data_IF_650897124883
#
_entry.id   IF_650897124883
#
_cell.length_a   1.000
_cell.length_b   1.000
_cell.length_c   1.000
_cell.angle_alpha   90.00
_cell.angle_beta   90.00
_cell.angle_gamma   90.00
#
_symmetry.space_group_name_H-M   'P 1'
#
loop_
_entity.id
_entity.type
_entity.pdbx_description
1 polymer ?
#
# COMPACT_ATOMS: atom_id res chain seq x y z
N UNK A 1 -10.23 -7.73 -14.88
CA UNK A 1 -8.37 -7.29 -15.06
C UNK A 1 -8.21 -6.37 -14.86
N UNK A 2 -8.86 -5.36 -14.20
CA UNK A 2 -8.30 -4.16 -12.94
C UNK A 2 -7.56 -4.77 -11.93
N UNK A 3 -8.81 -5.44 -11.20
CA UNK A 3 -8.29 -6.06 -9.94
C UNK A 3 -6.63 -6.64 -10.02
N UNK A 4 -6.55 -7.60 -10.87
CA UNK A 4 -5.22 -8.46 -11.41
C UNK A 4 -4.08 -7.13 -10.85
N UNK A 5 -3.96 -5.91 -12.33
CA UNK A 5 -3.49 -4.80 -12.18
C UNK A 5 -3.17 -4.31 -10.88
N UNK A 6 -3.64 -3.91 -9.89
CA UNK A 6 -3.95 -3.42 -8.80
C UNK A 6 -3.07 -3.92 -7.48
N UNK A 7 -3.40 -5.01 -7.63
CA UNK A 7 -2.76 -6.78 -7.06
C UNK A 7 -1.12 -6.47 -6.95
N UNK A 8 -0.83 -6.58 -8.47
CA UNK A 8 0.33 -6.39 -8.58
C UNK A 8 1.15 -4.80 -8.00
N UNK A 9 0.45 -4.15 -8.64
CA UNK A 9 0.98 -2.37 -7.82
C UNK A 9 1.04 -2.47 -6.22
N UNK A 10 0.25 -3.23 -5.30
CA UNK A 10 0.51 -3.13 -4.36
C UNK A 10 1.49 -4.36 -3.22
N UNK A 11 1.49 -5.13 -4.66
CA UNK A 11 2.76 -6.00 -4.23
C UNK A 11 4.16 -5.55 -4.45
N UNK A 12 4.30 -4.82 -5.52
CA UNK A 12 5.53 -3.80 -5.96
C UNK A 12 5.82 -2.73 -4.49
N UNK A 13 4.93 -2.40 -4.13
CA UNK A 13 5.25 -0.92 -3.46
C UNK A 13 5.33 -1.40 -2.08
N UNK A 14 5.05 -2.81 -1.54
CA UNK A 14 5.01 -2.96 -0.39
C UNK A 14 6.55 -3.66 -0.76
N UNK A 15 7.22 -4.16 -1.63
CA UNK A 15 8.41 -4.27 -1.25
C UNK A 15 9.36 -3.06 -1.47
N UNK A 16 9.03 -2.56 -2.48
CA UNK A 16 9.24 -1.02 -2.20
C UNK A 16 9.74 -0.44 -0.86
N UNK A 17 7.90 -0.38 -0.25
CA UNK A 17 8.45 0.07 1.28
C UNK A 17 9.42 -0.33 2.24
N UNK A 18 9.25 -1.75 2.47
CA UNK A 18 10.51 -2.73 3.27
C UNK A 18 11.67 -2.70 2.85
N UNK A 19 12.39 -2.23 1.64
CA UNK A 19 13.29 -2.13 1.10
C UNK A 19 14.33 -0.76 1.28
N UNK A 20 13.32 0.38 1.34
CA UNK A 20 13.84 1.83 2.22
C UNK A 20 13.35 1.45 3.66
N UNK A 21 12.81 0.87 4.45
CA UNK A 21 12.46 0.57 5.68
C UNK A 21 13.72 -0.22 6.17
N UNK A 22 14.47 -0.97 5.06
CA UNK A 22 15.48 -2.07 5.69
C UNK A 22 16.71 -0.87 5.57
N UNK A 23 16.81 -0.13 4.84
CA UNK A 23 17.76 1.12 4.71
C UNK A 23 18.13 2.56 5.68
N UNK A 24 16.42 2.82 5.25
CA UNK A 24 16.66 3.95 6.37
C UNK A 24 15.68 4.24 7.61
N UNK A 25 15.29 3.05 7.59
CA UNK A 25 14.57 2.91 8.95
C UNK A 25 13.03 3.31 8.89
N UNK A 26 11.80 2.65 9.48
CA UNK A 26 10.53 2.88 9.22
C UNK A 26 10.02 4.17 9.46
N UNK A 27 10.39 5.49 10.40
CA UNK A 27 10.11 6.38 10.61
C UNK A 27 10.45 7.27 9.54
N UNK A 28 11.47 6.98 9.00
CA UNK A 28 12.12 7.84 7.68
C UNK A 28 10.88 8.56 6.69
N UNK A 29 11.11 9.53 6.32
CA UNK A 29 10.06 10.28 5.66
C UNK A 29 9.46 9.31 4.12
N UNK A 30 10.75 9.10 3.71
CA UNK A 30 10.49 8.01 2.39
C UNK A 30 9.40 6.75 2.66
N UNK A 31 9.71 6.29 3.45
CA UNK A 31 9.11 5.09 4.00
C UNK A 31 7.57 5.39 4.95
N UNK A 32 7.24 6.71 5.11
CA UNK A 32 5.79 7.20 5.98
C UNK A 32 4.84 7.52 4.21
N UNK A 33 6.11 8.23 3.15
CA UNK A 33 5.57 8.61 2.13
C UNK A 33 4.78 6.74 1.49
N UNK A 34 5.83 5.96 1.49
CA UNK A 34 5.42 4.76 0.72
C UNK A 34 4.57 4.01 1.32
N UNK A 35 4.19 4.30 2.85
CA UNK A 35 3.27 3.43 3.37
C UNK A 35 1.94 4.19 3.43
N UNK A 36 1.72 5.43 2.96
CA UNK A 36 0.41 6.55 2.61
C UNK A 36 0.43 5.81 1.48
N UNK A 37 0.90 5.70 0.03
CA UNK A 37 0.59 5.50 -1.38
C UNK A 37 0.18 4.02 -1.11
N UNK A 38 0.66 3.14 -0.50
CA UNK A 38 0.29 1.17 -0.21
C UNK A 38 -1.20 1.37 0.24
N UNK A 39 -1.36 2.14 1.21
CA UNK A 39 -2.61 2.22 1.72
C UNK A 39 -3.79 3.27 0.98
N UNK A 40 -3.79 4.12 0.26
CA UNK A 40 -4.21 4.06 -1.29
C UNK A 40 -4.61 3.15 -2.15
N UNK A 41 -3.68 2.61 -2.55
CA UNK A 41 -3.86 1.35 -3.30
C UNK A 41 -4.43 -0.17 -2.82
N UNK A 42 -5.02 0.10 -1.35
CA UNK A 42 -5.39 -1.42 -0.02
C UNK A 42 -7.06 -0.71 -0.46
N UNK A 43 -6.96 0.32 -0.36
CA UNK A 43 -8.24 0.83 -0.39
C UNK A 43 -9.17 0.61 -1.54
N UNK A 44 -8.35 1.49 -2.66
CA UNK A 44 -8.97 1.28 -4.15
C UNK A 44 -9.42 -0.21 -4.29
N UNK A 45 -8.09 -0.89 -3.33
CA UNK A 45 -8.43 -2.61 -3.97
C UNK A 45 -9.96 -2.90 -3.59
N UNK A 46 -9.74 -2.67 -2.08
CA UNK A 46 -10.82 -3.26 -1.35
C UNK A 46 -12.25 -2.64 -2.04
N UNK A 47 -12.05 -1.24 -2.21
CA UNK A 47 -13.46 -0.65 -2.78
C UNK A 47 -14.32 -1.70 -4.13
N UNK A 48 -12.97 -2.03 -4.93
CA UNK A 48 -13.29 -2.73 -6.16
C UNK A 48 -13.66 -4.48 -5.77
N UNK A 49 -13.15 -4.76 -4.94
CA UNK A 49 -13.30 -6.46 -4.20
C UNK A 49 -14.72 -6.26 -3.72
N UNK A 50 -15.32 -4.52 -3.18
CA UNK A 50 -17.13 -4.60 -2.64
C UNK A 50 -16.82 -5.11 -1.09
N UNK A 51 -15.63 -5.06 -0.36
CA UNK A 51 -15.50 -5.41 0.74
C UNK A 51 -15.06 -4.15 1.44
N UNK A 52 -16.60 -3.45 2.00
CA UNK A 52 -16.01 -2.27 3.09
C UNK A 52 -15.57 -2.52 4.21
N UNK A 53 -14.59 -2.80 4.62
CA UNK A 53 -14.50 -2.44 6.39
C UNK A 53 -13.80 -0.97 6.10
N UNK A 54 -14.90 -0.51 6.54
CA UNK A 54 -14.83 1.18 7.49
C UNK A 54 -14.00 0.68 8.99
N UNK A 55 -12.65 0.99 8.51
CA UNK A 55 -12.05 0.82 9.80
C UNK A 55 -11.44 2.40 9.83
N UNK A 56 -11.87 3.52 9.86
CA UNK A 56 -11.58 4.56 10.49
C UNK A 56 -11.39 4.13 11.95
N UNK A 57 -9.81 4.92 12.49
CA UNK A 57 -9.62 4.60 14.00
C UNK A 57 -9.43 6.12 14.26
#
# INVERSE_FOLDING_TARGET
MKSKFLLGQIILKKKVMYHRAKHFGYTHSSVISCSQELDILLNQYHEIQGSFRHTTI
#
